data_IF_242232409596
#
_entry.id   IF_242232409596
#
_cell.length_a   1.000
_cell.length_b   1.000
_cell.length_c   1.000
_cell.angle_alpha   90.00
_cell.angle_beta   90.00
_cell.angle_gamma   90.00
#
_symmetry.space_group_name_H-M   'P 1'
#
loop_
_entity.id
_entity.type
_entity.pdbx_description
1 polymer ?
#
# COMPACT_ATOMS: atom_id res chain seq x y z
N UNK A 1 -27.69 -2.34 18.01
CA UNK A 1 -26.87 -3.14 16.77
C UNK A 1 -26.47 -1.50 15.78
N UNK A 2 -25.53 -1.49 15.47
CA UNK A 2 -24.33 -0.67 14.94
C UNK A 2 -23.48 -0.49 15.07
N UNK A 3 -22.74 -0.77 15.86
CA UNK A 3 -21.01 -0.56 16.53
C UNK A 3 -20.35 -0.81 15.00
N UNK A 4 -20.32 -1.53 14.00
CA UNK A 4 -19.61 -2.09 12.97
C UNK A 4 -19.48 -1.03 11.61
N UNK A 5 -20.08 0.20 11.72
CA UNK A 5 -20.07 0.96 11.29
C UNK A 5 -18.98 1.95 10.99
N UNK A 6 -18.45 1.66 12.23
CA UNK A 6 -16.46 3.13 12.39
C UNK A 6 -15.65 2.30 12.03
N UNK A 7 -15.61 1.07 11.62
CA UNK A 7 -14.46 0.48 10.92
C UNK A 7 -14.85 0.49 9.38
N UNK A 8 -14.62 1.73 8.81
CA UNK A 8 -13.84 1.06 6.96
C UNK A 8 -13.52 -0.34 6.51
N UNK A 9 -14.40 -0.91 5.98
CA UNK A 9 -13.42 -2.01 5.55
C UNK A 9 -11.78 -1.64 5.00
N UNK A 10 -11.20 -3.18 5.42
CA UNK A 10 -9.61 -3.03 4.84
C UNK A 10 -9.51 -2.54 3.60
N UNK A 11 -9.06 -1.69 3.05
CA UNK A 11 -8.78 -1.51 1.44
C UNK A 11 -7.26 -1.57 1.59
N UNK A 12 -7.15 -3.12 0.41
CA UNK A 12 -5.69 -3.44 0.51
C UNK A 12 -4.46 -3.09 -0.88
N UNK A 13 -3.71 -2.11 -0.71
CA UNK A 13 -3.00 -2.16 -1.70
C UNK A 13 -1.87 -3.26 -1.38
N UNK A 14 -2.11 -4.17 -2.24
CA UNK A 14 -0.92 -4.81 -2.28
C UNK A 14 0.34 -4.49 -3.11
N UNK A 15 1.34 -4.61 -1.91
CA UNK A 15 2.47 -4.40 -1.87
C UNK A 15 3.52 -4.80 -3.10
N UNK A 16 3.71 -5.00 -4.12
CA UNK A 16 4.64 -6.30 -4.85
C UNK A 16 5.29 -5.01 -5.27
N UNK A 17 6.96 -5.07 -5.03
CA UNK A 17 8.17 -4.07 -5.79
C UNK A 17 8.15 -5.10 -6.99
N UNK A 18 8.52 -4.72 -8.21
CA UNK A 18 9.21 -5.02 -8.99
C UNK A 18 10.60 -4.28 -8.85
N UNK A 19 11.46 -5.40 -8.38
CA UNK A 19 12.92 -4.89 -8.61
C UNK A 19 13.35 -4.46 -9.96
N UNK A 20 14.05 -3.72 -9.99
CA UNK A 20 14.56 -3.38 -11.57
C UNK A 20 15.80 -4.35 -11.30
N UNK A 21 15.80 -4.91 -12.51
CA UNK A 21 16.49 -6.30 -12.76
C UNK A 21 18.02 -5.78 -13.36
N UNK A 22 19.22 -6.17 -12.06
CA UNK A 22 20.85 -5.99 -12.50
C UNK A 22 20.78 -6.43 -14.28
N UNK A 23 20.56 -6.08 -15.07
CA UNK A 23 20.93 -6.51 -16.40
C UNK A 23 22.49 -6.54 -16.69
N UNK A 24 22.83 -7.70 -16.66
CA UNK A 24 24.39 -7.53 -17.11
C UNK A 24 24.26 -7.90 -18.41
N UNK A 25 25.01 -7.51 -19.27
CA UNK A 25 24.99 -7.66 -20.79
C UNK A 25 26.36 -8.71 -20.78
N UNK A 26 26.26 -9.68 -21.12
CA UNK A 26 26.88 -11.03 -21.20
C UNK A 26 26.95 -10.90 -22.94
N UNK A 27 28.11 -10.99 -23.06
CA UNK A 27 29.28 -11.28 -24.37
C UNK A 27 28.63 -12.84 -24.37
N UNK A 28 28.12 -12.93 -25.40
CA UNK A 28 27.77 -14.67 -25.80
C UNK A 28 29.02 -15.14 -26.96
N UNK A 29 29.82 -16.28 -27.11
CA UNK A 29 29.95 -16.07 -27.94
C UNK A 29 29.34 -16.95 -29.16
N UNK A 30 29.35 -16.16 -30.37
CA UNK A 30 28.21 -17.08 -31.38
C UNK A 30 28.24 -18.04 -31.52
N UNK A 31 26.98 -18.75 -31.79
CA UNK A 31 27.12 -20.51 -32.24
C UNK A 31 27.50 -20.05 -34.23
N UNK A 32 28.47 -20.95 -34.30
CA UNK A 32 28.60 -21.03 -35.96
C UNK A 32 27.08 -21.31 -36.40
N UNK A 33 26.88 -20.03 -36.51
CA UNK A 33 25.69 -19.56 -37.85
C UNK A 33 26.43 -19.92 -39.47
N UNK A 34 26.14 -21.10 -40.08
CA UNK A 34 26.24 -21.55 -41.52
C UNK A 34 26.93 -20.70 -42.69
N UNK A 35 27.04 -19.33 -42.39
CA UNK A 35 26.79 -18.30 -43.24
C UNK A 35 28.31 -17.98 -43.20
N UNK A 36 29.31 -18.19 -43.78
CA UNK A 36 30.90 -17.61 -43.96
C UNK A 36 30.57 -16.30 -44.66
N UNK A 37 30.07 -15.18 -43.89
CA UNK A 37 30.91 -13.94 -44.75
C UNK A 37 31.95 -13.79 -44.70
N UNK A 38 32.40 -13.69 -45.76
CA UNK A 38 34.27 -13.53 -46.06
C UNK A 38 34.89 -12.09 -45.36
N UNK A 39 35.50 -12.39 -44.30
CA UNK A 39 36.07 -11.73 -43.46
C UNK A 39 37.14 -11.06 -44.53
N UNK A 40 37.37 -9.53 -44.47
CA UNK A 40 38.45 -8.85 -45.52
C UNK A 40 39.65 -9.13 -44.68
N UNK A 41 40.80 -9.49 -45.49
CA UNK A 41 41.89 -9.50 -44.69
C UNK A 41 42.12 -7.96 -43.80
N UNK A 42 41.85 -7.17 -43.98
CA UNK A 42 41.88 -6.28 -43.09
C UNK A 42 41.27 -6.02 -41.44
N UNK A 43 39.87 -6.48 -42.03
CA UNK A 43 39.05 -6.99 -40.38
C UNK A 43 39.54 -8.70 -39.96
N UNK A 44 40.45 -9.41 -40.69
CA UNK A 44 40.90 -10.41 -40.24
C UNK A 44 42.37 -10.14 -38.98
N UNK A 45 42.69 -8.78 -39.99
CA UNK A 45 44.39 -8.61 -39.27
C UNK A 45 43.81 -7.26 -37.70
N UNK A 46 42.48 -7.00 -37.99
CA UNK A 46 41.94 -5.86 -36.96
C UNK A 46 41.70 -6.81 -35.73
N UNK A 47 40.87 -8.03 -35.93
CA UNK A 47 40.47 -8.83 -35.20
C UNK A 47 41.47 -9.75 -34.21
N UNK A 48 42.35 -9.73 -34.89
CA UNK A 48 43.58 -10.25 -34.23
C UNK A 48 44.37 -9.32 -33.36
N UNK A 49 44.59 -8.27 -33.60
CA UNK A 49 44.28 -7.30 -32.52
C UNK A 49 43.96 -6.98 -31.33
N UNK A 50 42.49 -7.36 -31.42
CA UNK A 50 41.78 -6.84 -30.31
C UNK A 50 41.76 -7.79 -29.29
N UNK A 51 41.57 -9.66 -30.34
CA UNK A 51 40.87 -10.60 -29.70
C UNK A 51 41.66 -11.72 -28.02
N UNK A 52 43.15 -10.60 -27.58
CA UNK A 52 43.48 -10.54 -26.39
C UNK A 52 42.72 -10.22 -25.58
N UNK A 53 42.11 -8.75 -25.86
CA UNK A 53 42.14 -7.57 -25.01
C UNK A 53 40.29 -8.21 -24.86
N UNK A 54 39.81 -8.48 -25.82
CA UNK A 54 37.97 -9.27 -26.19
C UNK A 54 38.10 -10.52 -24.91
N UNK A 55 39.17 -11.31 -25.25
CA UNK A 55 39.36 -12.59 -24.33
C UNK A 55 39.49 -12.11 -22.60
N UNK A 56 40.36 -11.25 -22.56
CA UNK A 56 40.46 -10.90 -21.09
C UNK A 56 39.80 -9.99 -20.56
N UNK A 57 38.51 -9.81 -21.42
CA UNK A 57 37.15 -8.77 -20.81
C UNK A 57 37.68 -6.58 -20.59
N UNK A 58 38.95 -6.96 -21.12
CA UNK A 58 39.40 -5.17 -21.32
C UNK A 58 38.56 -4.50 -22.47
N UNK A 59 37.68 -4.35 -22.38
CA UNK A 59 36.22 -3.82 -23.24
C UNK A 59 36.98 -2.68 -23.49
N UNK A 60 37.49 -1.29 -22.66
CA UNK A 60 37.52 -0.31 -23.00
C UNK A 60 38.84 -0.30 -23.78
N UNK A 61 40.03 -1.00 -24.09
CA UNK A 61 41.07 -1.00 -24.84
C UNK A 61 40.62 -1.41 -26.35
N UNK A 62 39.11 -2.47 -26.60
CA UNK A 62 38.63 -3.34 -27.89
C UNK A 62 37.79 -1.49 -28.37
N UNK A 63 37.23 -1.05 -27.12
CA UNK A 63 36.62 0.22 -28.08
C UNK A 63 37.20 1.19 -28.53
N UNK A 64 38.36 1.38 -27.96
CA UNK A 64 39.39 2.62 -28.14
C UNK A 64 39.73 2.14 -29.60
N UNK A 65 40.40 0.88 -29.64
CA UNK A 65 40.64 0.35 -30.92
C UNK A 65 40.29 0.25 -32.22
N UNK A 66 38.59 0.38 -32.01
CA UNK A 66 37.79 0.55 -33.03
C UNK A 66 37.15 2.13 -33.24
N UNK A 67 37.78 3.15 -32.01
CA UNK A 67 37.37 4.50 -32.12
C UNK A 67 38.72 4.73 -33.41
N UNK A 68 39.71 4.35 -33.75
CA UNK A 68 40.95 4.87 -34.79
C UNK A 68 40.27 3.97 -35.80
N UNK A 69 39.19 3.58 -36.30
CA UNK A 69 39.12 2.88 -37.44
C UNK A 69 37.87 3.58 -38.10
N UNK A 70 37.92 3.08 -39.55
CA UNK A 70 36.51 3.75 -40.28
C UNK A 70 35.67 2.66 -40.03
N UNK A 71 34.70 2.52 -39.44
CA UNK A 71 33.90 1.56 -38.97
C UNK A 71 32.70 0.98 -40.06
N UNK A 72 32.87 2.25 -40.62
CA UNK A 72 32.01 1.91 -42.09
C UNK A 72 31.98 1.09 -43.28
N UNK A 73 33.37 0.53 -43.45
CA UNK A 73 34.32 -0.38 -43.78
C UNK A 73 34.21 -1.65 -43.49
N UNK A 74 33.80 -1.64 -42.13
CA UNK A 74 33.49 -3.38 -41.50
C UNK A 74 32.32 -3.78 -41.95
N UNK A 75 32.36 -5.36 -42.07
CA UNK A 75 31.06 -6.51 -41.47
C UNK A 75 30.05 -5.89 -40.42
N UNK A 76 28.80 -5.84 -41.09
CA UNK A 76 27.75 -5.80 -40.41
C UNK A 76 27.83 -6.38 -39.07
N UNK A 77 28.30 -8.05 -39.04
CA UNK A 77 28.78 -8.82 -37.66
C UNK A 77 30.38 -8.45 -36.84
N UNK A 78 31.28 -7.44 -37.60
CA UNK A 78 31.95 -6.41 -36.75
C UNK A 78 31.77 -5.55 -36.31
N UNK A 79 30.67 -4.99 -36.74
CA UNK A 79 30.15 -3.43 -36.32
C UNK A 79 29.13 -3.73 -35.12
N UNK A 80 28.40 -5.19 -35.30
CA UNK A 80 27.39 -5.91 -34.13
C UNK A 80 28.81 -6.15 -32.78
N UNK A 81 29.90 -6.58 -33.21
CA UNK A 81 30.43 -6.74 -32.05
C UNK A 81 31.52 -4.96 -31.36
N UNK A 82 31.07 -4.12 -32.04
CA UNK A 82 31.30 -2.78 -31.64
C UNK A 82 30.47 -2.48 -30.75
N UNK A 83 28.84 -2.92 -31.35
CA UNK A 83 28.11 -2.02 -30.27
C UNK A 83 27.82 -2.82 -29.15
N UNK A 84 28.28 -4.33 -29.16
CA UNK A 84 27.87 -4.83 -27.78
C UNK A 84 29.40 -4.67 -26.83
N UNK A 85 30.43 -4.39 -27.10
CA UNK A 85 31.47 -3.45 -26.27
C UNK A 85 31.12 -2.18 -26.52
N UNK A 86 30.47 -1.41 -26.82
CA UNK A 86 29.69 -0.22 -26.38
C UNK A 86 28.94 -0.29 -25.61
N UNK A 87 27.91 -1.41 -25.33
CA UNK A 87 27.32 -1.30 -24.40
C UNK A 87 27.96 -1.82 -23.20
N UNK A 88 28.55 -2.64 -23.22
CA UNK A 88 29.96 -2.80 -21.34
C UNK A 88 30.54 -1.80 -21.54
N UNK A 89 31.02 -1.02 -22.32
CA UNK A 89 31.55 0.51 -21.50
C UNK A 89 30.46 1.81 -21.25
N UNK A 90 28.72 0.94 -21.33
CA UNK A 90 27.58 2.37 -20.92
C UNK A 90 27.80 3.22 -21.46
N UNK A 91 28.24 3.18 -23.04
CA UNK A 91 28.13 4.19 -24.43
C UNK A 91 27.15 3.73 -25.33
N UNK A 92 25.73 3.86 -24.51
CA UNK A 92 24.59 3.20 -24.78
C UNK A 92 23.95 4.62 -26.01
N UNK A 93 24.80 5.97 -26.56
CA UNK A 93 23.88 6.60 -27.39
C UNK A 93 24.96 5.72 -29.03
N UNK A 94 26.27 6.08 -28.60
CA UNK A 94 27.06 5.39 -29.99
C UNK A 94 26.75 4.09 -29.82
N UNK A 95 26.47 3.11 -28.88
CA UNK A 95 26.23 1.55 -29.19
C UNK A 95 24.39 1.43 -29.74
N UNK A 96 23.50 2.45 -29.62
CA UNK A 96 22.57 2.53 -30.47
C UNK A 96 22.21 3.03 -31.65
N UNK A 97 23.16 3.88 -31.88
CA UNK A 97 23.80 4.03 -33.46
C UNK A 97 24.39 3.16 -34.49
N UNK A 98 24.89 2.70 -33.54
CA UNK A 98 25.93 1.92 -34.58
C UNK A 98 25.46 0.41 -34.91
N UNK A 99 24.32 -0.38 -34.06
CA UNK A 99 23.54 -1.06 -33.78
C UNK A 99 22.34 -1.15 -34.56
N UNK A 100 21.53 0.20 -35.05
CA UNK A 100 20.75 0.68 -36.09
C UNK A 100 21.65 0.25 -37.41
N UNK A 101 22.96 0.84 -37.60
CA UNK A 101 23.53 0.50 -38.82
C UNK A 101 23.79 -0.76 -39.49
N UNK A 102 23.98 -1.36 -38.26
CA UNK A 102 23.77 -3.22 -38.65
C UNK A 102 22.21 -3.42 -38.87
N UNK A 103 21.43 -3.28 -38.08
CA UNK A 103 20.20 -3.78 -38.61
C UNK A 103 19.69 -3.26 -39.75
N UNK A 104 20.37 -2.24 -40.09
CA UNK A 104 19.80 -1.61 -41.79
C UNK A 104 20.51 -2.56 -42.66
N UNK A 105 21.49 -2.75 -42.29
CA UNK A 105 22.35 -4.22 -42.98
C UNK A 105 21.86 -5.36 -42.98
N UNK A 106 21.11 -6.17 -41.90
CA UNK A 106 20.65 -7.37 -41.84
C UNK A 106 19.71 -7.15 -40.77
N UNK A 107 18.41 -6.73 -41.18
CA UNK A 107 17.33 -7.17 -40.93
C UNK A 107 16.74 -8.08 -39.93
N UNK A 108 17.31 -9.36 -40.28
CA UNK A 108 17.11 -10.70 -39.46
C UNK A 108 18.25 -11.14 -38.54
N UNK A 109 18.65 -10.47 -38.32
CA UNK A 109 20.06 -10.53 -37.33
C UNK A 109 19.66 -10.73 -35.80
N UNK A 110 18.97 -11.63 -35.13
CA UNK A 110 18.51 -11.79 -33.73
C UNK A 110 19.37 -11.17 -32.76
N UNK A 111 20.81 -11.15 -32.79
CA UNK A 111 21.68 -10.41 -32.07
C UNK A 111 21.73 -9.21 -31.69
N UNK A 112 21.37 -8.53 -33.15
CA UNK A 112 21.56 -6.81 -33.02
C UNK A 112 20.52 -6.23 -32.67
N UNK A 113 19.19 -7.18 -32.71
CA UNK A 113 18.40 -6.58 -31.96
C UNK A 113 17.96 -6.93 -30.59
N UNK A 114 18.40 -7.86 -29.99
CA UNK A 114 18.81 -8.17 -29.12
C UNK A 114 19.82 -6.98 -28.15
N UNK A 115 20.78 -6.76 -28.47
CA UNK A 115 21.80 -6.14 -28.39
C UNK A 115 20.97 -4.41 -28.07
N UNK A 116 20.42 -3.90 -29.41
CA UNK A 116 19.72 -2.92 -29.63
C UNK A 116 18.79 -2.55 -28.24
N UNK A 117 17.76 -3.63 -27.99
CA UNK A 117 16.98 -3.60 -27.35
C UNK A 117 17.60 -3.46 -25.50
N UNK A 118 18.68 -3.72 -25.38
CA UNK A 118 19.60 -3.38 -24.18
C UNK A 118 20.09 -2.08 -24.59
N UNK A 119 20.10 -1.30 -25.30
CA UNK A 119 20.70 0.10 -25.21
C UNK A 119 19.41 0.95 -24.92
N UNK A 120 18.06 0.16 -25.66
CA UNK A 120 17.26 0.90 -25.08
C UNK A 120 16.31 1.10 -23.72
N UNK A 121 16.36 -0.35 -23.21
CA UNK A 121 16.56 -0.63 -22.16
C UNK A 121 17.63 0.24 -21.22
N UNK A 122 18.52 0.48 -20.93
CA UNK A 122 19.64 1.35 -20.38
C UNK A 122 19.03 2.71 -20.25
N UNK A 123 18.41 3.15 -21.30
CA UNK A 123 18.07 4.59 -21.68
C UNK A 123 16.59 5.15 -21.71
N UNK A 124 16.23 4.18 -21.03
CA UNK A 124 14.51 4.27 -20.74
C UNK A 124 13.49 4.33 -22.30
N UNK A 125 13.80 3.68 -23.11
CA UNK A 125 13.14 3.69 -24.66
C UNK A 125 12.02 2.63 -24.06
N UNK A 126 11.33 2.66 -23.30
CA UNK A 126 10.88 0.98 -23.28
C UNK A 126 10.17 0.59 -24.35
N UNK A 127 9.50 1.78 -25.30
CA UNK A 127 8.19 0.79 -26.32
C UNK A 127 9.25 0.96 -27.58
N UNK A 128 10.79 1.47 -27.79
CA UNK A 128 11.52 1.26 -28.69
C UNK A 128 12.61 -0.65 -28.23
N UNK A 129 12.77 -0.44 -26.86
CA UNK A 129 13.45 -1.65 -26.21
C UNK A 129 12.18 -3.41 -26.63
N UNK A 130 11.00 -2.76 -26.53
CA UNK A 130 9.89 -4.03 -26.57
C UNK A 130 9.61 -4.06 -28.09
N UNK A 131 10.15 -3.20 -28.70
CA UNK A 131 9.88 -3.82 -30.48
C UNK A 131 10.95 -4.63 -30.43
N UNK A 132 12.12 -4.40 -30.42
CA UNK A 132 13.32 -5.25 -30.74
C UNK A 132 13.62 -6.34 -29.97
N UNK A 133 12.98 -6.42 -28.93
CA UNK A 133 13.18 -7.82 -27.87
C UNK A 133 11.98 -9.16 -28.20
N UNK A 134 10.80 -8.30 -28.92
CA UNK A 134 9.84 -9.38 -29.55
C UNK A 134 10.67 -9.76 -31.24
N UNK A 135 11.03 -8.81 -32.01
CA UNK A 135 11.96 -9.40 -33.01
C UNK A 135 12.84 -10.49 -32.88
N UNK A 136 13.49 -10.32 -31.54
CA UNK A 136 14.98 -11.15 -31.35
C UNK A 136 14.25 -12.01 -30.69
N UNK A 137 13.15 -12.93 -30.52
CA UNK A 137 12.39 -13.25 -30.34
C UNK A 137 11.57 -14.40 -31.25
N UNK A 138 11.10 -13.45 -32.34
CA UNK A 138 10.43 -13.73 -33.53
C UNK A 138 11.61 -14.35 -33.92
N UNK A 139 13.09 -14.15 -34.16
CA UNK A 139 14.12 -14.63 -34.71
C UNK A 139 14.51 -15.59 -34.47
N UNK A 140 14.13 -16.23 -33.38
CA UNK A 140 14.51 -17.52 -32.38
C UNK A 140 15.44 -17.56 -31.55
N UNK A 141 15.44 -16.51 -31.11
CA UNK A 141 16.47 -16.63 -29.52
C UNK A 141 15.06 -16.92 -28.55
N UNK A 142 15.92 -17.97 -28.13
CA UNK A 142 15.20 -18.47 -26.40
C UNK A 142 15.90 -18.53 -25.62
N UNK A 143 15.58 -17.71 -24.66
CA UNK A 143 16.97 -17.57 -23.33
C UNK A 143 16.01 -16.72 -22.35
N UNK A 144 16.16 -17.01 -21.24
CA UNK A 144 15.51 -16.83 -19.74
C UNK A 144 15.80 -15.14 -19.98
N UNK A 145 16.94 -14.58 -19.77
CA UNK A 145 16.98 -13.31 -19.89
C UNK A 145 15.86 -12.41 -21.07
N UNK A 146 16.28 -13.22 -22.31
CA UNK A 146 15.60 -11.92 -23.13
C UNK A 146 13.60 -12.29 -22.79
N UNK A 147 13.38 -13.58 -22.31
CA UNK A 147 11.96 -13.58 -22.02
C UNK A 147 11.59 -12.68 -20.94
N UNK A 148 12.86 -12.69 -19.66
CA UNK A 148 12.41 -11.53 -18.19
C UNK A 148 12.68 -10.33 -18.78
N UNK A 149 13.23 -9.85 -19.99
CA UNK A 149 13.15 -8.55 -20.12
C UNK A 149 11.97 -7.97 -21.19
N UNK A 150 11.89 -8.95 -22.04
CA UNK A 150 10.41 -8.84 -22.44
C UNK A 150 9.51 -8.21 -21.64
N UNK A 151 9.03 -9.12 -20.70
CA UNK A 151 8.28 -9.47 -19.37
C UNK A 151 8.37 -8.16 -18.52
N UNK A 152 9.37 -7.66 -18.08
CA UNK A 152 9.74 -6.55 -17.25
C UNK A 152 9.20 -5.53 -17.60
N UNK A 153 9.46 -5.32 -19.66
CA UNK A 153 9.21 -3.83 -19.97
C UNK A 153 7.73 -4.20 -20.45
N UNK A 154 7.22 -5.19 -20.61
CA UNK A 154 5.45 -4.93 -20.89
C UNK A 154 5.00 -4.91 -19.42
N UNK A 155 5.35 -4.93 -18.62
CA UNK A 155 5.03 -4.12 -17.67
C UNK A 155 5.17 -2.60 -17.13
N UNK A 156 6.46 -2.38 -17.49
CA UNK A 156 6.52 -1.25 -17.53
C UNK A 156 5.80 0.08 -18.48
N UNK A 157 5.23 -0.78 -19.54
CA UNK A 157 4.65 -0.32 -20.39
C UNK A 157 2.78 -0.42 -20.03
N UNK A 158 2.72 -0.97 -18.59
CA UNK A 158 1.18 -0.91 -18.36
C UNK A 158 0.41 -2.60 -19.23
N UNK A 159 1.11 -3.34 -19.36
CA UNK A 159 0.83 -4.31 -20.41
C UNK A 159 0.57 -5.37 -19.17
N UNK A 160 0.63 -5.95 -18.50
CA UNK A 160 1.14 -6.80 -17.34
C UNK A 160 0.06 -7.98 -18.04
N UNK A 161 -0.96 -8.13 -18.45
CA UNK A 161 -1.41 -9.42 -19.07
C UNK A 161 -0.55 -10.26 -20.10
N UNK A 162 0.29 -9.85 -21.09
CA UNK A 162 1.59 -9.79 -22.10
C UNK A 162 2.75 -10.10 -20.98
N UNK A 163 2.93 -9.72 -19.97
CA UNK A 163 4.09 -10.16 -19.45
C UNK A 163 4.01 -11.61 -19.14
N UNK A 164 2.51 -11.86 -18.46
CA UNK A 164 2.34 -13.19 -17.83
C UNK A 164 3.22 -14.33 -18.47
N UNK A 165 3.00 -13.89 -19.88
CA UNK A 165 3.34 -15.53 -20.89
C UNK A 165 4.77 -15.21 -20.64
N UNK A 166 5.44 -13.96 -20.96
CA UNK A 166 7.02 -13.89 -20.83
C UNK A 166 7.38 -14.35 -19.82
N UNK A 167 7.11 -13.91 -18.78
CA UNK A 167 7.50 -14.59 -17.18
C UNK A 167 7.39 -16.32 -17.37
N UNK A 168 6.66 -16.71 -17.52
CA UNK A 168 6.30 -18.29 -17.76
C UNK A 168 7.73 -19.46 -18.89
N UNK A 169 7.67 -18.08 -20.06
CA UNK A 169 8.47 -18.61 -20.92
C UNK A 169 10.35 -18.80 -20.36
N UNK A 170 10.13 -17.80 -19.25
CA UNK A 170 11.28 -17.13 -18.56
C UNK A 170 11.98 -18.40 -17.41
N UNK A 171 11.06 -18.55 -16.43
CA UNK A 171 10.52 -20.50 -15.34
C UNK A 171 10.87 -20.69 -16.51
N UNK A 172 10.12 -21.45 -17.36
CA UNK A 172 10.34 -22.84 -18.41
C UNK A 172 11.71 -22.71 -18.31
N UNK A 173 12.35 -21.99 -19.14
CA UNK A 173 14.20 -22.22 -18.95
C UNK A 173 14.56 -22.21 -17.63
N UNK A 174 14.51 -21.24 -16.70
CA UNK A 174 15.33 -21.06 -15.76
C UNK A 174 14.24 -21.24 -14.43
N UNK A 175 14.01 -22.55 -13.98
CA UNK A 175 13.09 -22.77 -12.92
C UNK A 175 13.16 -22.25 -11.57
N UNK A 176 14.47 -21.97 -10.88
CA UNK A 176 14.95 -21.60 -9.81
C UNK A 176 14.69 -20.39 -9.76
N UNK A 177 14.80 -19.00 -10.31
CA UNK A 177 15.21 -18.23 -10.94
C UNK A 177 13.82 -17.32 -10.24
N UNK A 178 14.00 -16.94 -8.48
CA UNK A 178 13.12 -16.25 -7.78
C UNK A 178 12.74 -15.01 -8.66
N UNK A 179 13.82 -14.34 -9.60
CA UNK A 179 13.36 -13.07 -9.65
C UNK A 179 12.15 -13.20 -10.73
N UNK A 180 12.28 -13.87 -11.81
CA UNK A 180 10.85 -14.35 -12.65
C UNK A 180 9.56 -14.96 -12.47
N UNK A 181 9.77 -15.35 -10.58
CA UNK A 181 8.87 -15.74 -9.80
C UNK A 181 8.06 -14.47 -9.56
N UNK A 182 8.98 -13.34 -9.24
CA UNK A 182 8.76 -11.89 -8.01
C UNK A 182 7.89 -11.35 -9.51
N UNK A 183 8.39 -11.15 -10.79
CA UNK A 183 8.23 -10.80 -11.51
C UNK A 183 6.68 -11.22 -12.29
N UNK A 184 6.78 -12.78 -11.85
CA UNK A 184 5.28 -13.17 -12.43
C UNK A 184 4.06 -12.56 -11.91
N UNK A 185 4.54 -12.84 -10.32
CA UNK A 185 3.58 -12.58 -9.43
C UNK A 185 3.07 -11.36 -9.64
N UNK A 186 4.09 -10.03 -9.78
CA UNK A 186 3.85 -8.83 -9.63
C UNK A 186 2.65 -8.91 -11.02
N UNK A 187 2.62 -9.27 -12.23
CA UNK A 187 2.35 -9.08 -13.18
C UNK A 187 0.92 -9.80 -13.02
N UNK A 188 0.52 -11.02 -12.29
CA UNK A 188 -0.84 -11.40 -11.95
C UNK A 188 -1.43 -10.93 -11.15
N UNK A 189 -0.84 -10.02 -10.23
CA UNK A 189 -1.66 -8.89 -9.35
C UNK A 189 -1.85 -7.53 -9.87
N UNK A 190 -1.19 -7.25 -10.83
CA UNK A 190 -1.19 -5.89 -11.78
C UNK A 190 -2.52 -6.32 -12.94
N UNK A 191 -2.49 -7.56 -13.59
CA UNK A 191 -3.66 -7.78 -14.01
C UNK A 191 -4.71 -8.50 -13.80
N UNK A 192 -5.24 -8.15 -12.21
CA UNK A 192 -6.03 -9.16 -11.42
C UNK A 192 -6.31 -10.39 -11.69
N UNK A 193 -5.67 -10.82 -11.92
CA UNK A 193 -5.34 -12.86 -11.72
C UNK A 193 -5.52 -13.16 -10.33
N UNK A 194 -5.80 -12.81 -9.44
CA UNK A 194 -5.37 -13.10 -7.93
C UNK A 194 -5.66 -14.46 -7.56
N UNK A 195 -6.21 -15.26 -8.43
CA UNK A 195 -6.40 -17.04 -8.19
C UNK A 195 -5.32 -17.07 -8.61
N UNK A 196 -4.57 -16.71 -10.17
CA UNK A 196 -3.24 -17.71 -10.35
C UNK A 196 -2.28 -17.15 -9.21
N UNK A 197 -1.77 -15.53 -8.88
CA UNK A 197 -1.65 -15.01 -8.44
C UNK A 197 -1.03 -15.85 -6.60
N UNK A 198 -2.16 -15.97 -6.34
CA UNK A 198 -2.71 -17.07 -4.81
C UNK A 198 -1.89 -18.54 -4.96
N UNK A 199 -2.21 -18.95 -5.94
CA UNK A 199 -1.36 -19.99 -6.57
C UNK A 199 0.01 -20.40 -7.02
N UNK A 200 0.25 -19.17 -7.22
CA UNK A 200 2.19 -18.72 -7.67
C UNK A 200 2.53 -18.66 -5.63
N UNK A 201 2.19 -18.03 -5.02
CA UNK A 201 2.67 -17.60 -3.56
C UNK A 201 2.29 -19.01 -3.10
N UNK A 202 1.51 -19.59 -2.84
CA UNK A 202 1.78 -21.26 -2.06
C UNK A 202 2.25 -21.99 -2.75
N UNK A 203 3.24 -22.00 -4.30
CA UNK A 203 4.16 -22.62 -4.75
C UNK A 203 5.52 -21.72 -3.85
N UNK A 204 5.84 -20.92 -3.99
CA UNK A 204 7.31 -20.20 -3.65
C UNK A 204 6.83 -20.01 -2.08
N UNK A 205 5.78 -20.24 -0.89
CA UNK A 205 5.85 -20.47 0.12
C UNK A 205 6.62 -21.65 0.85
N UNK A 206 5.78 -22.73 -0.17
CA UNK A 206 6.40 -24.18 0.04
C UNK A 206 7.84 -24.62 0.25
N UNK A 207 8.96 -23.29 -0.56
CA UNK A 207 9.91 -23.66 -0.35
C UNK A 207 10.78 -22.48 0.46
N UNK A 208 10.00 -21.47 0.41
CA UNK A 208 10.30 -20.45 1.93
C UNK A 208 9.26 -20.03 2.63
N UNK A 209 9.21 -20.96 3.61
CA UNK A 209 7.84 -21.14 4.65
C UNK A 209 8.16 -19.70 5.76
N UNK A 210 9.74 -19.42 5.94
CA UNK A 210 10.15 -18.20 6.63
C UNK A 210 9.87 -16.84 6.08
N UNK A 211 9.51 -16.86 5.17
CA UNK A 211 9.43 -15.65 3.90
C UNK A 211 7.90 -14.45 4.69
N UNK A 212 8.90 -13.72 5.21
CA UNK A 212 7.37 -13.04 6.13
C UNK A 212 6.63 -11.99 4.72
N UNK A 213 7.53 -11.72 3.60
CA UNK A 213 6.84 -10.82 2.77
C UNK A 213 5.94 -11.80 1.46
N UNK A 214 6.22 -12.72 1.46
CA UNK A 214 4.84 -13.90 0.66
C UNK A 214 4.05 -13.67 1.49
N UNK A 215 3.86 -14.11 3.08
CA UNK A 215 2.98 -14.17 3.78
C UNK A 215 2.24 -12.20 3.77
N UNK A 216 2.61 -11.74 3.98
CA UNK A 216 2.01 -10.31 3.84
C UNK A 216 1.66 -10.28 2.36
N UNK A 217 1.65 -10.64 1.17
CA UNK A 217 1.39 -10.40 -0.16
C UNK A 217 0.03 -11.49 -0.12
N UNK A 218 0.26 -12.80 0.45
CA UNK A 218 -0.74 -13.35 0.29
C UNK A 218 -2.41 -12.72 1.32
N UNK A 219 -1.56 -12.60 2.27
CA UNK A 219 -2.80 -11.70 3.11
C UNK A 219 -3.54 -10.66 2.33
N UNK A 220 -2.66 -9.75 2.01
CA UNK A 220 -3.11 -8.67 0.54
C UNK A 220 -4.12 -8.73 -0.29
N UNK A 221 -3.84 -10.32 -1.23
CA UNK A 221 -4.26 -11.01 -2.25
C UNK A 221 -5.91 -11.13 -1.61
N UNK A 222 -5.80 -11.65 -0.48
CA UNK A 222 -6.85 -12.08 0.02
C UNK A 222 -7.62 -11.44 0.48
N UNK A 223 -7.66 -10.24 1.12
CA UNK A 223 -8.20 -8.88 1.63
C UNK A 223 -9.24 -8.88 0.09
N UNK A 224 -8.16 -8.47 -1.07
CA UNK A 224 -8.57 -8.21 -2.69
C UNK A 224 -10.36 -9.08 -2.54
N UNK A 225 -9.84 -10.46 -2.49
CA UNK A 225 -10.73 -11.49 -2.87
C UNK A 225 -12.07 -11.40 -1.71
N UNK A 226 -11.90 -11.00 -0.52
CA UNK A 226 -13.01 -10.89 0.29
C UNK A 226 -12.86 -12.08 1.64
N UNK A 227 -11.40 -12.74 1.36
CA UNK A 227 -11.13 -13.94 2.19
C UNK A 227 -10.44 -13.44 3.31
N UNK A 228 -11.56 -13.13 4.66
CA UNK A 228 -11.01 -11.82 5.69
C UNK A 228 -10.14 -13.28 6.91
N UNK A 229 -11.01 -14.26 6.64
CA UNK A 229 -10.07 -15.52 7.54
C UNK A 229 -9.15 -16.10 6.94
N UNK A 230 -8.41 -15.85 5.54
CA UNK A 230 -7.06 -16.42 4.95
C UNK A 230 -6.52 -14.74 5.11
N UNK A 231 -6.79 -13.98 4.96
CA UNK A 231 -6.23 -12.59 5.23
C UNK A 231 -5.72 -12.31 6.18
N UNK A 232 -6.35 -12.69 7.30
CA UNK A 232 -6.17 -12.25 9.01
C UNK A 232 -5.31 -13.35 9.27
N UNK A 233 -4.82 -14.71 8.71
CA UNK A 233 -4.60 -16.11 9.11
C UNK A 233 -2.91 -15.27 8.29
N UNK A 234 -2.90 -15.15 7.46
CA UNK A 234 -1.56 -14.94 6.72
C UNK A 234 -1.00 -13.57 7.16
N UNK A 235 -1.18 -11.98 7.61
CA UNK A 235 -1.05 -11.29 8.02
C UNK A 235 -0.69 -11.00 9.43
N UNK A 236 -1.29 -12.32 10.22
CA UNK A 236 -0.36 -12.35 11.53
C UNK A 236 0.63 -13.20 11.79
N UNK A 237 0.80 -14.01 10.46
CA UNK A 237 1.69 -15.04 10.09
C UNK A 237 3.14 -13.98 9.65
N UNK A 238 3.11 -13.00 8.76
CA UNK A 238 3.62 -12.16 8.89
C UNK A 238 4.35 -11.34 10.02
N UNK A 239 3.40 -10.94 10.51
CA UNK A 239 3.53 -10.58 12.07
C UNK A 239 4.59 -11.32 12.69
N UNK A 240 4.15 -12.48 13.29
CA UNK A 240 5.29 -13.51 13.79
C UNK A 240 6.40 -13.79 13.22
N UNK A 241 6.48 -13.50 11.73
CA UNK A 241 8.11 -13.59 11.08
C UNK A 241 8.56 -12.29 11.23
N UNK A 242 8.03 -11.04 11.99
CA UNK A 242 9.22 -10.04 12.29
C UNK A 242 8.17 -9.03 11.18
N UNK A 243 7.46 -8.95 10.65
CA UNK A 243 7.06 -8.00 9.98
C UNK A 243 6.08 -6.80 10.99
N UNK A 244 6.44 -5.45 10.86
CA UNK A 244 5.98 -4.62 11.47
C UNK A 244 6.03 -3.56 11.00
N UNK A 245 5.51 -3.38 9.74
CA UNK A 245 4.70 -2.23 9.14
C UNK A 245 3.53 -1.42 9.54
N UNK A 246 3.47 -0.60 9.24
CA UNK A 246 2.34 0.18 10.12
C UNK A 246 1.59 -0.05 9.26
N UNK A 247 1.48 -0.43 8.07
CA UNK A 247 0.20 -1.18 7.09
C UNK A 247 -0.74 -2.26 7.14
N UNK A 248 0.08 -3.36 7.84
CA UNK A 248 -0.15 -4.43 8.62
C UNK A 248 -0.55 -4.23 9.92
N UNK A 249 0.10 -4.02 10.25
CA UNK A 249 -0.42 -4.02 11.99
C UNK A 249 -1.96 -2.72 12.03
N UNK A 250 -1.88 -1.71 11.10
CA UNK A 250 -3.85 -1.71 10.79
C UNK A 250 -4.64 -2.05 10.44
N UNK A 251 -4.18 -3.50 8.98
CA UNK A 251 -4.88 -3.95 8.97
C UNK A 251 -4.94 -5.45 9.42
N UNK A 252 -4.48 -6.37 10.40
CA UNK A 252 -4.70 -7.10 11.48
C UNK A 252 -5.18 -6.63 12.53
N UNK A 253 -5.14 -5.58 13.04
CA UNK A 253 -5.82 -4.87 14.39
C UNK A 253 -7.38 -4.57 13.95
N UNK A 254 -7.80 -4.17 12.70
CA UNK A 254 -8.82 -3.97 12.06
C UNK A 254 -9.37 -5.35 11.66
N UNK A 255 -8.78 -6.31 11.26
CA UNK A 255 -9.29 -7.60 11.10
C UNK A 255 -9.65 -8.53 11.98
N UNK A 256 -9.48 -8.38 13.49
CA UNK A 256 -9.36 -8.65 14.83
C UNK A 256 -10.97 -8.07 15.23
N UNK A 257 -10.92 -6.90 14.71
CA UNK A 257 -12.27 -6.00 15.50
C UNK A 257 -13.64 -6.79 14.43
N UNK A 258 -12.98 -6.64 13.18
CA UNK A 258 -14.33 -7.22 12.15
C UNK A 258 -14.37 -8.87 12.95
N UNK A 259 -13.81 -9.61 13.22
CA UNK A 259 -13.47 -11.00 13.58
C UNK A 259 -14.47 -11.16 14.76
N UNK A 260 -14.76 -9.92 15.35
CA UNK A 260 -15.11 -10.27 17.18
C UNK A 260 -13.84 -10.29 18.34
N UNK A 261 -12.93 -10.26 17.51
CA UNK A 261 -11.65 -10.44 18.80
C UNK A 261 -11.09 -9.21 18.87
N UNK A 262 -11.54 -8.44 19.41
CA UNK A 262 -11.32 -6.55 19.82
C UNK A 262 -9.76 -6.76 20.92
N UNK A 263 -10.04 -7.92 21.63
CA UNK A 263 -8.69 -8.27 23.09
C UNK A 263 -7.63 -8.03 22.17
N UNK A 264 -7.25 -8.90 20.92
CA UNK A 264 -6.07 -9.11 20.17
C UNK A 264 -5.98 -7.63 19.31
N UNK A 265 -6.78 -7.60 19.09
CA UNK A 265 -6.28 -5.81 17.96
C UNK A 265 -5.96 -4.83 19.42
N UNK A 266 -6.32 -4.87 20.43
CA UNK A 266 -5.64 -3.93 21.78
C UNK A 266 -4.56 -4.03 22.36
N UNK A 267 -4.09 -5.90 22.18
CA UNK A 267 -2.96 -6.11 22.47
C UNK A 267 -1.58 -5.65 21.10
N UNK A 268 -2.04 -5.50 19.96
CA UNK A 268 -1.10 -5.39 19.32
C UNK A 268 -0.86 -3.60 19.12
N UNK A 269 -1.97 -3.10 19.19
CA UNK A 269 -2.19 -1.62 19.07
C UNK A 269 -0.92 -1.35 20.14
N UNK A 270 -1.52 -1.67 21.81
CA UNK A 270 -0.42 -1.21 22.84
C UNK A 270 1.06 -2.01 22.44
N UNK A 271 1.26 -2.97 22.04
CA UNK A 271 2.60 -3.70 22.23
C UNK A 271 3.53 -2.22 20.76
N UNK A 272 2.61 -1.99 19.98
CA UNK A 272 3.48 -1.04 18.99
C UNK A 272 2.78 0.31 18.68
N UNK A 273 2.30 0.68 20.07
CA UNK A 273 1.87 1.84 20.58
C UNK A 273 2.81 3.03 19.86
N UNK A 274 4.39 3.64 20.01
CA UNK A 274 5.03 3.77 19.23
C UNK A 274 4.98 4.09 18.08
N UNK A 275 4.56 2.87 16.92
CA UNK A 275 4.64 3.03 15.49
C UNK A 275 3.29 3.64 15.05
N UNK A 276 2.13 3.52 15.52
CA UNK A 276 0.83 4.23 15.44
C UNK A 276 1.04 5.62 15.88
N UNK A 277 1.44 6.04 16.68
CA UNK A 277 1.51 7.13 17.60
C UNK A 277 2.62 8.03 16.65
N UNK A 278 4.23 7.58 16.53
CA UNK A 278 4.83 8.73 15.90
C UNK A 278 4.77 8.47 14.12
N UNK A 279 3.59 7.62 13.37
CA UNK A 279 3.48 8.00 12.30
C UNK A 279 3.34 9.71 11.71
N UNK A 280 3.66 9.98 10.78
CA UNK A 280 3.95 11.19 9.99
C UNK A 280 2.25 11.53 9.48
N UNK A 281 2.01 10.65 8.55
CA UNK A 281 0.92 10.60 7.69
C UNK A 281 -0.46 10.86 8.65
N UNK A 282 -0.34 10.40 9.80
CA UNK A 282 -1.44 10.14 11.06
C UNK A 282 -2.29 8.87 10.76
N UNK A 283 -2.03 7.96 10.17
CA UNK A 283 -3.23 7.22 9.60
C UNK A 283 -2.54 6.27 10.63
N UNK A 284 -1.67 5.78 11.39
CA UNK A 284 -1.83 4.86 12.70
C UNK A 284 -2.03 6.02 14.07
N UNK A 285 -2.50 7.09 14.41
CA UNK A 285 -2.84 7.42 15.80
C UNK A 285 -4.77 7.78 14.89
N UNK A 286 -4.88 7.64 13.66
CA UNK A 286 -6.46 7.28 13.29
C UNK A 286 -7.04 6.15 13.48
N UNK A 287 -6.20 4.96 13.20
CA UNK A 287 -6.74 3.55 13.51
C UNK A 287 -6.39 3.44 14.82
N UNK A 288 -5.72 3.80 15.62
CA UNK A 288 -5.37 3.41 17.11
C UNK A 288 -6.72 4.28 17.81
N UNK A 289 -7.10 5.51 17.60
CA UNK A 289 -7.90 6.11 18.61
C UNK A 289 -8.92 5.35 18.13
N UNK A 290 -9.42 5.16 16.94
CA UNK A 290 -10.81 4.62 16.35
C UNK A 290 -10.83 3.22 17.12
N UNK A 291 -10.19 2.38 16.69
CA UNK A 291 -10.10 0.57 17.92
C UNK A 291 -10.59 1.49 19.41
N UNK A 292 -9.41 2.50 19.98
CA UNK A 292 -9.75 2.69 21.45
C UNK A 292 -11.20 3.14 21.20
N UNK A 293 -11.74 4.32 20.44
CA UNK A 293 -13.33 4.15 20.92
C UNK A 293 -14.33 3.35 20.77
N UNK A 294 -14.00 2.45 19.23
CA UNK A 294 -14.98 0.84 19.49
C UNK A 294 -15.07 0.68 20.96
N UNK A 295 -13.52 -0.04 21.12
CA UNK A 295 -13.53 -0.18 22.93
C UNK A 295 -14.10 0.43 23.56
N UNK A 296 -14.32 1.87 23.89
CA UNK A 296 -14.84 2.41 24.77
C UNK A 296 -16.66 1.95 24.40
N UNK A 297 -17.26 2.37 23.51
CA UNK A 297 -18.20 1.83 22.73
C UNK A 297 -18.87 0.91 23.57
N UNK A 298 -17.96 0.18 23.23
CA UNK A 298 -18.60 -1.71 23.57
C UNK A 298 -18.14 -2.50 24.95
N UNK A 299 -17.97 -1.06 26.09
CA UNK A 299 -17.69 -1.19 27.75
C UNK A 299 -16.14 -2.01 27.36
N UNK A 300 -15.62 -2.40 27.02
CA UNK A 300 -14.28 -3.23 27.14
C UNK A 300 -13.58 -2.20 28.50
N UNK A 301 -13.46 -1.55 28.76
CA UNK A 301 -12.29 -1.15 29.59
C UNK A 301 -11.56 -1.61 30.24
N UNK A 302 -11.01 -2.88 30.52
CA UNK A 302 -10.19 -3.51 30.52
C UNK A 302 -8.71 -2.88 29.20
N UNK A 303 -9.24 -3.23 28.26
CA UNK A 303 -8.56 -3.03 26.98
C UNK A 303 -8.07 -1.83 26.80
N UNK A 304 -9.21 -0.81 26.74
CA UNK A 304 -9.08 0.44 26.78
C UNK A 304 -8.10 1.13 27.40
N UNK A 305 -7.80 0.21 28.72
CA UNK A 305 -6.88 0.83 29.56
C UNK A 305 -5.90 0.53 29.28
N UNK A 306 -5.39 -0.83 28.56
CA UNK A 306 -4.16 -0.86 28.18
C UNK A 306 -3.77 0.13 26.99
N UNK A 307 -4.80 0.30 26.14
CA UNK A 307 -4.12 1.37 24.86
C UNK A 307 -4.10 2.69 26.02
N UNK A 308 -4.65 3.30 26.81
CA UNK A 308 -4.31 4.67 27.27
C UNK A 308 -3.29 5.02 28.20
N UNK A 309 -3.05 3.28 29.31
CA UNK A 309 -1.62 3.22 29.19
C UNK A 309 -0.74 3.25 28.48
N UNK A 310 -0.37 2.34 26.89
CA UNK A 310 0.35 2.42 26.00
C UNK A 310 0.89 3.74 25.30
N UNK A 311 0.03 4.70 25.31
CA UNK A 311 -0.04 5.86 24.61
C UNK A 311 0.25 6.77 25.37
N UNK A 312 0.58 7.05 26.97
CA UNK A 312 1.05 7.84 27.84
C UNK A 312 2.35 7.59 27.67
N UNK A 313 3.01 6.82 27.69
CA UNK A 313 4.65 5.70 27.40
C UNK A 313 4.74 6.93 26.05
N UNK A 314 4.82 7.23 25.44
CA UNK A 314 4.28 8.36 23.83
C UNK A 314 3.91 9.46 24.25
N UNK A 315 3.49 10.25 25.26
CA UNK A 315 2.51 11.13 24.95
C UNK A 315 3.19 12.62 24.79
N UNK A 316 4.48 12.99 24.95
CA UNK A 316 5.28 13.72 24.12
C UNK A 316 5.56 13.95 22.59
N UNK A 317 5.35 12.89 22.18
CA UNK A 317 5.28 12.48 20.26
C UNK A 317 3.98 13.06 20.22
N UNK A 318 2.78 13.41 20.86
CA UNK A 318 1.60 13.55 20.38
C UNK A 318 1.65 15.26 19.71
N UNK A 319 0.95 15.53 18.51
CA UNK A 319 0.16 16.63 18.76
C UNK A 319 -1.00 16.96 19.37
N UNK A 320 -1.32 18.34 19.85
CA UNK A 320 -2.12 19.21 20.34
C UNK A 320 -4.03 18.36 19.98
N UNK A 321 -3.87 17.92 19.12
CA UNK A 321 -5.48 17.82 18.96
C UNK A 321 -4.68 16.06 19.14
N UNK A 322 -3.83 15.55 19.00
CA UNK A 322 -4.12 13.97 19.40
C UNK A 322 -4.03 13.85 21.07
N UNK A 323 -3.26 14.31 21.32
CA UNK A 323 -3.40 14.64 23.16
C UNK A 323 -4.74 14.79 23.63
N UNK A 324 -5.09 15.78 22.89
CA UNK A 324 -7.21 16.06 23.41
C UNK A 324 -7.73 14.82 23.15
N UNK A 325 -7.55 14.10 22.13
CA UNK A 325 -8.44 12.54 21.46
C UNK A 325 -8.13 11.57 22.33
N UNK A 326 -6.44 11.72 23.22
CA UNK A 326 -6.47 10.78 23.99
C UNK A 326 -7.07 11.35 25.54
N UNK A 327 -7.07 12.45 26.00
CA UNK A 327 -7.74 12.75 26.97
C UNK A 327 -9.47 12.38 26.58
N UNK A 328 -10.03 12.37 25.47
CA UNK A 328 -11.48 11.99 25.92
C UNK A 328 -11.39 10.64 26.26
N UNK A 329 -10.17 9.44 25.20
CA UNK A 329 -10.43 8.21 25.20
C UNK A 329 -10.54 7.65 27.20
N UNK A 330 -9.51 8.29 27.47
CA UNK A 330 -9.19 8.42 29.25
C UNK A 330 -10.81 8.84 29.71
N UNK A 331 -11.03 10.02 29.22
CA UNK A 331 -12.30 10.15 30.48
C UNK A 331 -13.58 9.37 30.38
N UNK A 332 -13.54 8.63 28.91
CA UNK A 332 -15.01 7.73 28.52
C UNK A 332 -14.05 6.37 29.61
N UNK A 333 -13.30 6.05 30.08
CA UNK A 333 -12.27 4.79 30.39
C UNK A 333 -12.66 5.36 32.09
N UNK A 334 -12.30 6.73 32.74
CA UNK A 334 -12.29 6.86 33.77
C UNK A 334 -14.34 7.25 33.85
N UNK A 335 -15.01 7.22 33.16
CA UNK A 335 -16.70 7.33 33.36
C UNK A 335 -16.81 6.18 33.53
N UNK A 336 -16.79 5.11 32.46
CA UNK A 336 -17.05 3.50 33.06
C UNK A 336 -16.25 2.86 34.05
N UNK A 337 -15.47 3.64 34.80
CA UNK A 337 -14.81 3.47 36.32
C UNK A 337 -15.55 3.96 37.38
N UNK A 338 -16.87 5.00 36.80
CA UNK A 338 -17.56 5.65 37.75
C UNK A 338 -16.72 6.97 38.40
N UNK A 339 -15.55 7.27 38.08
CA UNK A 339 -14.94 8.33 37.95
C UNK A 339 -14.97 9.85 37.69
N UNK A 340 -16.04 10.50 38.09
CA UNK A 340 -16.65 11.44 36.83
C UNK A 340 -15.67 12.84 37.68
N UNK A 341 -15.40 13.02 38.55
CA UNK A 341 -14.40 14.57 38.96
C UNK A 341 -13.08 13.93 37.63
N UNK A 342 -12.60 12.89 37.28
CA UNK A 342 -11.15 12.40 36.94
C UNK A 342 -11.33 12.49 35.27
N UNK A 343 -13.08 12.34 34.65
CA UNK A 343 -13.74 12.50 33.41
C UNK A 343 -13.71 14.35 33.06
N UNK A 344 -14.57 14.68 34.16
CA UNK A 344 -14.58 16.16 33.68
C UNK A 344 -13.43 17.03 33.28
N UNK A 345 -12.20 16.80 34.78
CA UNK A 345 -10.89 17.26 34.27
C UNK A 345 -9.94 17.13 33.16
N UNK A 346 -10.41 15.52 32.23
CA UNK A 346 -10.05 15.42 31.40
C UNK A 346 -9.91 15.95 30.10
N UNK A 347 -11.84 15.73 30.27
CA UNK A 347 -12.52 16.75 28.85
C UNK A 347 -12.52 18.41 29.05
N UNK A 348 -12.21 18.68 30.29
CA UNK A 348 -12.02 20.46 30.18
C UNK A 348 -10.52 20.20 29.57
N UNK A 349 -9.73 19.50 30.09
CA UNK A 349 -8.44 20.07 29.40
C UNK A 349 -8.65 19.53 27.40
N UNK A 350 -9.39 18.32 27.36
CA UNK A 350 -9.13 18.11 25.81
C UNK A 350 -9.68 19.08 25.27
N UNK A 351 -10.69 19.76 25.87
CA UNK A 351 -11.54 21.56 25.13
C UNK A 351 -10.69 22.54 25.39
N UNK A 352 -9.65 22.52 26.10
CA UNK A 352 -8.73 24.06 26.17
C UNK A 352 -7.77 23.57 24.87
N UNK A 353 -7.31 21.83 25.31
CA UNK A 353 -6.06 21.96 23.66
C UNK A 353 -6.90 21.89 22.80
N UNK A 354 -8.17 21.64 21.93
CA UNK A 354 -8.40 21.35 21.04
C UNK A 354 -10.30 22.07 21.19
N UNK A 355 -10.55 23.34 21.01
CA UNK A 355 -11.83 23.93 21.40
C UNK A 355 -12.58 23.33 20.51
N UNK A 356 -12.74 22.71 19.20
CA UNK A 356 -13.45 22.24 18.61
C UNK A 356 -13.89 21.12 18.45
N UNK A 357 -13.07 19.95 19.81
CA UNK A 357 -13.30 18.63 19.81
C UNK A 357 -14.61 18.46 20.00
N UNK A 358 -15.82 18.13 19.07
CA UNK A 358 -17.04 17.85 19.38
C UNK A 358 -17.50 16.96 20.15
N UNK A 359 -16.43 16.02 20.73
CA UNK A 359 -16.46 14.80 21.22
C UNK A 359 -16.57 14.69 23.15
N UNK A 360 -15.25 15.26 23.02
CA UNK A 360 -14.95 15.86 23.87
C UNK A 360 -16.09 17.05 24.56
N UNK A 361 -16.86 17.89 23.54
CA UNK A 361 -18.15 18.34 24.46
C UNK A 361 -18.89 17.75 24.75
N UNK A 362 -19.80 16.79 23.76
CA UNK A 362 -20.59 16.00 23.92
C UNK A 362 -20.56 15.09 25.08
N UNK A 363 -19.14 14.76 25.73
CA UNK A 363 -18.99 13.72 26.89
C UNK A 363 -18.83 14.63 28.20
N UNK A 364 -18.76 15.89 27.97
CA UNK A 364 -18.61 16.70 29.27
C UNK A 364 -20.37 16.98 29.16
N UNK A 365 -20.62 17.37 28.34
CA UNK A 365 -22.09 17.45 28.42
C UNK A 365 -23.39 16.61 28.88
N UNK A 366 -23.15 15.50 28.63
CA UNK A 366 -23.84 14.37 28.78
C UNK A 366 -23.28 14.19 30.54
N UNK A 367 -21.98 14.39 30.79
CA UNK A 367 -21.85 13.94 32.03
C UNK A 367 -22.33 14.83 33.29
N UNK A 368 -21.98 16.53 32.66
CA UNK A 368 -23.04 17.60 33.38
C UNK A 368 -24.60 17.37 33.87
N UNK A 369 -25.21 16.66 32.85
CA UNK A 369 -26.85 16.04 32.74
C UNK A 369 -26.49 15.02 33.83
N UNK A 370 -26.00 13.94 33.66
CA UNK A 370 -25.97 12.60 34.48
C UNK A 370 -26.01 13.65 36.29
N UNK A 371 -24.84 14.33 36.09
CA UNK A 371 -24.63 15.30 37.52
C UNK A 371 -25.26 15.75 37.90
N UNK A 372 -27.00 16.33 37.02
CA UNK A 372 -27.85 17.12 37.44
C UNK A 372 -27.74 18.99 37.47
N UNK A 373 -26.43 18.72 36.71
CA UNK A 373 -26.05 20.29 36.68
C UNK A 373 -26.47 20.83 35.12
N UNK A 374 -27.65 20.87 35.10
CA UNK A 374 -28.37 21.43 34.16
C UNK A 374 -27.87 22.69 33.03
N UNK A 375 -27.28 23.61 33.52
CA UNK A 375 -26.87 24.77 32.75
C UNK A 375 -25.56 25.04 32.36
N UNK A 376 -24.97 24.18 33.28
CA UNK A 376 -23.59 23.43 32.23
C UNK A 376 -23.64 22.61 31.31
N UNK A 377 -24.78 21.58 31.44
CA UNK A 377 -24.66 20.37 30.46
C UNK A 377 -25.46 21.34 28.94
N UNK A 378 -26.41 22.38 29.52
CA UNK A 378 -26.99 23.34 27.91
C UNK A 378 -25.83 24.27 27.18
N UNK A 379 -25.35 24.39 28.50
CA UNK A 379 -24.12 25.40 27.36
C UNK A 379 -23.30 24.89 26.75
N UNK A 380 -22.87 23.72 27.67
CA UNK A 380 -21.67 23.37 26.67
C UNK A 380 -22.15 22.01 25.56
N UNK A 381 -23.70 21.92 25.42
CA UNK A 381 -23.95 20.33 24.38
C UNK A 381 -24.77 21.92 23.44
N UNK A 382 -25.22 23.54 23.54
CA UNK A 382 -24.90 25.14 22.83
C UNK A 382 -24.10 24.85 21.96
N UNK A 383 -22.71 24.94 22.52
CA UNK A 383 -21.24 25.11 22.08
C UNK A 383 -20.97 23.97 20.86
N UNK A 384 -21.56 22.64 21.21
CA UNK A 384 -21.63 21.04 20.53
C UNK A 384 -22.39 20.82 19.39
N UNK A 385 -23.26 21.93 19.21
CA UNK A 385 -23.79 22.30 18.61
C UNK A 385 -23.52 23.40 16.97
N UNK A 386 -22.83 24.29 17.28
CA UNK A 386 -22.19 24.76 16.44
C UNK A 386 -21.16 24.24 15.40
N UNK A 387 -20.67 22.85 15.84
CA UNK A 387 -19.98 22.23 14.87
C UNK A 387 -20.90 21.28 14.35
N UNK A 388 -20.49 20.79 13.19
CA UNK A 388 -21.19 20.31 11.98
C UNK A 388 -21.45 18.55 12.31
N UNK A 389 -20.31 17.90 12.86
CA UNK A 389 -20.43 16.81 13.09
C UNK A 389 -21.08 16.29 14.53
N UNK A 390 -20.67 16.51 15.06
CA UNK A 390 -21.73 16.39 16.52
C UNK A 390 -22.96 17.23 16.45
N UNK A 391 -23.43 18.44 15.40
CA UNK A 391 -24.84 19.34 15.46
C UNK A 391 -25.90 18.46 15.94
N UNK A 392 -26.62 16.93 15.15
CA UNK A 392 -26.68 16.53 15.74
C UNK A 392 -27.56 15.90 16.73
N UNK A 393 -26.12 15.32 17.57
CA UNK A 393 -26.01 14.57 18.63
C UNK A 393 -26.45 15.90 19.78
N UNK A 394 -25.77 16.96 19.55
CA UNK A 394 -25.65 18.29 20.16
C UNK A 394 -27.23 18.30 21.02
N UNK A 395 -28.21 18.52 19.41
CA UNK A 395 -29.10 18.84 19.67
C UNK A 395 -30.32 17.78 20.31
N UNK A 396 -29.83 16.12 20.44
CA UNK A 396 -30.69 15.64 20.93
C UNK A 396 -30.32 15.44 22.72
N UNK A 397 -29.04 15.78 22.63
CA UNK A 397 -28.69 15.92 24.21
C UNK A 397 -29.57 16.89 24.91
N UNK A 398 -29.52 17.97 23.58
CA UNK A 398 -30.42 19.47 24.78
C UNK A 398 -31.90 18.47 24.44
N UNK A 399 -32.78 17.83 23.40
CA UNK A 399 -33.67 17.49 23.94
C UNK A 399 -34.01 16.48 25.30
N UNK A 400 -33.11 15.64 25.39
CA UNK A 400 -33.00 15.49 26.62
C UNK A 400 -33.01 15.38 27.77
N UNK A 401 -32.22 16.71 28.10
CA UNK A 401 -32.52 17.43 29.31
C UNK A 401 -33.77 17.90 29.31
N UNK A 402 -34.52 18.75 28.00
CA UNK A 402 -36.25 19.08 28.39
C UNK A 402 -36.63 18.42 28.59
N UNK A 403 -36.68 16.74 28.23
CA UNK A 403 -37.31 15.54 28.36
C UNK A 403 -37.11 15.22 30.36
N UNK A 404 -35.88 15.26 30.46
CA UNK A 404 -35.61 15.37 32.21
C UNK A 404 -35.90 16.58 33.08
N UNK A 405 -36.31 17.08 32.39
CA UNK A 405 -36.59 18.66 33.31
C UNK A 405 -38.41 18.66 33.12
N UNK A 406 -39.20 17.78 32.28
CA UNK A 406 -40.71 17.70 31.71
C UNK A 406 -41.26 18.90 30.93
N UNK A 407 -39.99 19.80 30.78
CA UNK A 407 -39.96 20.77 29.50
C UNK A 407 -40.45 20.02 28.18
N UNK A 408 -41.52 19.18 28.11
CA UNK A 408 -41.76 18.60 27.00
C UNK A 408 -42.38 19.25 25.52
N UNK A 409 -42.88 20.49 25.66
CA UNK A 409 -42.87 21.03 23.89
C UNK A 409 -41.40 21.75 23.49
N UNK A 410 -40.67 21.97 24.49
CA UNK A 410 -39.06 22.23 24.30
C UNK A 410 -38.62 20.83 23.44
N UNK A 411 -38.76 19.84 24.48
CA UNK A 411 -38.04 18.19 23.84
C UNK A 411 -38.91 18.74 22.44
N UNK A 412 -40.14 18.27 21.99
CA UNK A 412 -40.65 18.19 20.98
C UNK A 412 -40.33 19.71 19.46
N UNK A 413 -39.86 20.80 19.93
CA UNK A 413 -39.35 21.86 19.05
C UNK A 413 -38.42 20.98 18.51
N UNK A 414 -37.24 20.55 19.83
CA UNK A 414 -36.15 20.45 19.33
C UNK A 414 -35.76 18.96 18.44
N UNK A 415 -36.99 17.84 18.91
CA UNK A 415 -36.56 16.44 17.92
C UNK A 415 -37.42 16.47 16.56
N UNK A 416 -38.07 17.81 16.33
CA UNK A 416 -38.89 17.88 14.96
C UNK A 416 -37.99 18.80 14.39
N UNK A 417 -36.81 19.72 14.90
CA UNK A 417 -35.91 19.85 14.40
C UNK A 417 -34.73 19.31 13.83
N UNK A 418 -34.76 18.00 14.38
CA UNK A 418 -33.67 17.45 14.19
C UNK A 418 -34.11 16.28 12.90
N UNK A 419 -35.12 16.00 13.04
CA UNK A 419 -36.29 14.95 11.95
C UNK A 419 -36.50 15.65 10.49
N UNK A 420 -36.35 16.96 10.62
CA UNK A 420 -36.58 18.35 9.59
C UNK A 420 -35.02 18.05 9.04
N UNK A 421 -34.38 18.39 9.60
CA UNK A 421 -32.48 18.04 9.09
C UNK A 421 -32.07 17.20 8.91
N UNK A 422 -32.57 16.24 9.54
CA UNK A 422 -31.76 14.54 9.21
C UNK A 422 -33.23 13.52 9.15
N UNK A 423 -34.01 13.46 7.85
CA UNK A 423 -34.94 12.94 7.91
C UNK A 423 -34.91 11.22 7.99
N UNK A 424 -33.53 10.88 7.55
CA UNK A 424 -32.92 9.61 7.52
C UNK A 424 -33.55 8.92 8.70
N UNK A 425 -33.47 9.86 10.18
CA UNK A 425 -33.85 9.45 11.84
C UNK A 425 -35.30 9.22 11.83
N UNK A 426 -35.74 7.65 11.08
CA UNK A 426 -37.14 7.64 11.34
C UNK A 426 -37.13 6.75 12.36
N UNK A 427 -36.26 6.57 13.22
CA UNK A 427 -36.47 6.22 14.74
C UNK A 427 -36.75 7.04 15.94
N UNK A 428 -36.77 8.69 15.87
CA UNK A 428 -36.90 9.73 16.27
C UNK A 428 -38.97 9.91 16.25
N UNK A 429 -39.54 9.35 14.53
CA UNK A 429 -40.49 9.66 14.95
C UNK A 429 -41.69 9.53 16.28
N UNK A 430 -41.36 7.59 16.65
CA UNK A 430 -42.10 7.48 17.83
C UNK A 430 -42.01 8.66 19.17
N UNK A 431 -40.64 8.79 19.37
CA UNK A 431 -40.34 9.80 20.53
C UNK A 431 -41.36 11.09 20.55
N UNK A 432 -41.41 11.65 18.74
CA UNK A 432 -42.14 12.57 18.30
C UNK A 432 -44.01 12.59 18.93
N UNK A 433 -43.62 11.22 18.24
CA UNK A 433 -45.68 11.12 18.35
C UNK A 433 -45.66 10.98 20.43
N UNK A 434 -44.76 10.28 20.99
CA UNK A 434 -45.22 10.06 22.39
C UNK A 434 -45.40 11.03 23.01
N UNK A 435 -44.19 12.13 22.79
CA UNK A 435 -44.20 13.93 23.21
C UNK A 435 -45.37 14.14 22.78
N UNK A 436 -45.55 14.22 21.86
CA UNK A 436 -46.95 15.44 21.02
C UNK A 436 -47.97 14.92 22.23
N UNK A 437 -48.51 13.41 22.50
CA UNK A 437 -49.36 13.00 23.27
C UNK A 437 -49.50 13.64 24.67
N UNK A 438 -47.83 13.80 25.08
CA UNK A 438 -47.70 14.24 26.69
C UNK A 438 -48.11 15.50 26.57
N UNK A 439 -48.43 16.49 25.47
CA UNK A 439 -47.99 17.42 25.33
C UNK A 439 -49.66 18.30 25.75
N UNK A 440 -50.75 17.27 24.21
CA UNK A 440 -52.03 17.18 24.97
C UNK A 440 -52.80 17.57 25.71
N UNK A 441 -51.74 15.68 26.67
CA UNK A 441 -52.61 15.76 27.73
C UNK A 441 -52.11 16.29 29.60
N UNK A 442 -51.29 17.64 28.87
CA UNK A 442 -50.76 18.55 29.99
C UNK A 442 -51.35 19.93 29.81
N UNK A 443 -52.11 20.36 28.90
CA UNK A 443 -52.94 21.42 28.62
C UNK A 443 -54.30 21.20 28.93
#
# INVERSE_FOLDING_TARGET
MSALAFVKPVSAKITVELEEPDWQFVMRQHHRDDHRERISREEGEFIGRIQADLQAGYYSNVASAFATQDISQFSPRLRELYGQVLLNEKNYALAEKVLLDVIDAMPNLPSAHRSLSMAYLMTDKLAKARTHLTKSVELGIQDAQLFGQLAYTNVQLGKPVTAIGAYQNALMLEPENKQWYQGLLFALIESNALAQAESLLSEMLVDDESNQQLWLQRGQIALKQGDMVKALSSLETALSLGDRSLSNLISVAKLHVSDGSPRRAADILATHAKTFITDKDGEGFDAYSKIAAYLAANEQWSDLGKLTQAADNNVKKLTTTQAATLNVLKAQLAMGKGQSKTAISLLTKAIADAPDNGEALLSLASLYRQQNNVERAKMTYLRAESLADVKQRAMLGRAQIAIDQRQYQDALTLLRQVYKSYPSRSDLLGNIQSLENLVKNTI
#
